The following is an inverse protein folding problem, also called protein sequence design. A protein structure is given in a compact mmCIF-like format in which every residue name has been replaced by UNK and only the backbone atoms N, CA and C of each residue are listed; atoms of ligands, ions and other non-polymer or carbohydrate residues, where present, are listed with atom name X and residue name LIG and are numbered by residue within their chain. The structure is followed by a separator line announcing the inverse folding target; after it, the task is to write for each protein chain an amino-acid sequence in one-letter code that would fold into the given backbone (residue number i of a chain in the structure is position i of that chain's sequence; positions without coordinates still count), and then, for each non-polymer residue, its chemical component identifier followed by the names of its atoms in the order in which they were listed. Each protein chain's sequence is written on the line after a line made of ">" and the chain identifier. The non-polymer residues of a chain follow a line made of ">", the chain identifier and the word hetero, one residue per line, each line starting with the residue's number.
data_IF_833362283098
#
_entry.id   IF_833362283098
#
_cell.length_a   1.000
_cell.length_b   1.000
_cell.length_c   1.000
_cell.angle_alpha   90.00
_cell.angle_beta   90.00
_cell.angle_gamma   90.00
#
_symmetry.space_group_name_H-M   'P 1'
#
loop_
_entity.id
_entity.type
_entity.pdbx_description
1 polymer ?
#
# COMPACT_ATOMS: atom_id res chain seq x y z
N UNK A 1 18.19 5.02 -10.43
CA UNK A 1 17.33 4.68 -9.42
C UNK A 1 15.87 5.81 -10.04
N UNK A 2 14.95 5.90 -9.62
CA UNK A 2 14.17 7.10 -9.30
C UNK A 2 13.69 7.73 -8.72
N UNK A 3 13.35 9.06 -8.76
CA UNK A 3 13.82 9.94 -7.43
C UNK A 3 12.67 9.21 -6.26
N UNK A 4 12.76 9.58 -4.98
CA UNK A 4 12.12 9.61 -3.84
C UNK A 4 10.82 10.38 -3.85
N UNK A 5 9.80 10.78 -3.87
CA UNK A 5 9.17 11.16 -4.12
C UNK A 5 9.17 12.63 -2.73
N UNK A 6 9.10 14.19 -2.44
CA UNK A 6 9.12 14.87 -1.19
C UNK A 6 8.02 14.46 -0.12
N UNK A 7 8.50 13.65 1.15
CA UNK A 7 7.72 14.37 2.44
C UNK A 7 7.85 15.12 3.34
N UNK A 8 8.87 15.88 2.78
CA UNK A 8 8.83 16.74 4.12
C UNK A 8 8.04 17.92 4.97
N UNK A 9 6.98 17.93 4.50
CA UNK A 9 5.62 18.75 5.17
C UNK A 9 4.62 17.05 5.85
N UNK A 10 5.42 16.33 5.91
CA UNK A 10 4.48 15.25 6.88
C UNK A 10 4.89 15.24 7.92
N UNK A 11 3.51 15.75 9.18
CA UNK A 11 3.63 15.37 10.50
C UNK A 11 3.89 13.56 11.15
N UNK A 12 5.27 13.52 11.23
CA UNK A 12 6.02 12.18 12.00
C UNK A 12 5.44 12.22 13.01
N UNK A 13 5.09 12.89 13.70
CA UNK A 13 4.21 12.75 15.36
C UNK A 13 3.08 11.70 14.96
N UNK A 14 2.38 12.03 14.15
CA UNK A 14 1.04 11.36 14.04
C UNK A 14 0.98 10.05 12.16
N UNK A 15 2.22 10.30 11.23
CA UNK A 15 2.01 9.62 10.35
C UNK A 15 3.32 8.90 10.35
N UNK A 16 3.10 7.71 9.31
CA UNK A 16 4.46 6.67 9.33
C UNK A 16 5.50 7.29 8.54
N UNK A 17 7.10 7.71 8.84
CA UNK A 17 7.78 7.97 8.52
C UNK A 17 8.53 7.11 6.88
N UNK A 18 8.73 7.43 5.95
CA UNK A 18 9.11 6.54 5.24
C UNK A 18 10.03 5.61 5.46
N UNK A 19 10.64 4.54 5.61
CA UNK A 19 11.53 3.69 6.33
C UNK A 19 12.13 2.16 5.12
N UNK A 20 12.89 1.36 5.53
CA UNK A 20 12.91 0.58 4.92
C UNK A 20 12.48 -0.63 3.89
N UNK A 21 11.06 -0.48 4.68
CA UNK A 21 9.88 -1.27 4.00
C UNK A 21 9.18 -0.30 2.66
N UNK A 22 9.28 0.96 3.44
CA UNK A 22 8.50 1.63 1.71
C UNK A 22 9.48 2.16 0.75
N UNK A 23 11.07 2.18 1.18
CA UNK A 23 12.04 2.09 0.12
C UNK A 23 12.04 0.53 -1.08
N UNK A 24 11.64 -0.69 -0.08
CA UNK A 24 11.90 -1.62 -0.62
C UNK A 24 11.06 -2.06 -1.54
N UNK A 25 9.25 -1.42 -1.51
CA UNK A 25 8.44 -1.89 -2.31
C UNK A 25 8.89 -0.40 -3.87
N UNK A 26 9.18 0.50 -3.39
CA UNK A 26 9.84 1.43 -3.92
C UNK A 26 10.84 1.05 -5.28
N UNK A 27 12.03 0.17 -4.47
CA UNK A 27 12.94 -0.52 -5.13
C UNK A 27 12.38 -1.85 -5.94
N UNK A 28 11.57 -2.56 -5.69
CA UNK A 28 10.55 -3.48 -6.29
C UNK A 28 10.07 -3.10 -7.30
N UNK A 29 8.90 -2.14 -7.10
CA UNK A 29 8.15 -1.97 -7.91
C UNK A 29 9.17 -1.40 -9.45
N UNK A 30 10.04 -0.61 -8.71
CA UNK A 30 10.85 -0.03 -10.12
C UNK A 30 12.07 -1.39 -10.90
N UNK A 31 12.19 -2.17 -10.30
CA UNK A 31 12.99 -2.96 -10.59
C UNK A 31 12.82 -3.28 -12.56
N UNK A 32 14.02 -3.62 -12.97
CA UNK A 32 13.62 -4.17 -14.29
C UNK A 32 13.00 -5.25 -14.31
N UNK A 33 12.50 -6.45 -13.85
CA UNK A 33 11.89 -7.46 -13.90
C UNK A 33 10.20 -7.30 -13.46
N UNK A 34 10.11 -6.43 -12.71
CA UNK A 34 8.63 -6.02 -12.26
C UNK A 34 8.39 -4.69 -13.27
N UNK A 35 9.01 -3.92 -13.81
CA UNK A 35 8.66 -3.10 -14.95
C UNK A 35 8.18 -3.52 -15.83
N UNK A 36 8.92 -4.98 -16.38
CA UNK A 36 9.40 -5.68 -17.42
C UNK A 36 7.70 -6.35 -17.55
N UNK A 37 7.43 -6.96 -16.23
CA UNK A 37 6.18 -7.43 -15.94
C UNK A 37 4.68 -6.54 -16.20
N UNK A 38 4.95 -5.46 -15.64
CA UNK A 38 3.89 -4.58 -15.61
C UNK A 38 3.67 -3.83 -17.10
N UNK A 39 4.47 -3.98 -17.80
CA UNK A 39 4.50 -3.08 -19.20
C UNK A 39 3.99 -4.67 -20.32
N UNK A 40 4.51 -5.45 -19.93
CA UNK A 40 3.67 -6.77 -20.81
C UNK A 40 2.25 -6.73 -20.31
N UNK A 41 1.60 -6.74 -18.79
CA UNK A 41 0.43 -7.54 -17.89
C UNK A 41 -0.35 -6.55 -18.79
N UNK A 42 -0.07 -5.10 -18.59
CA UNK A 42 -0.46 -3.60 -18.85
C UNK A 42 -0.62 -3.37 -20.24
N UNK A 43 -0.01 -3.69 -21.29
CA UNK A 43 -0.12 -3.11 -22.60
C UNK A 43 -1.13 -2.78 -23.64
N UNK A 44 -2.32 -3.52 -23.04
CA UNK A 44 -3.33 -3.20 -23.66
C UNK A 44 -4.20 -2.91 -22.95
N UNK A 45 -5.42 -2.46 -23.04
CA UNK A 45 -6.80 -2.14 -22.70
C UNK A 45 -6.75 -0.25 -22.19
N UNK A 46 -7.14 0.20 -21.27
CA UNK A 46 -7.57 1.58 -20.50
C UNK A 46 -6.43 1.27 -19.28
N UNK A 47 -6.18 2.56 -18.92
CA UNK A 47 -5.27 2.67 -18.21
C UNK A 47 -5.35 2.19 -16.72
N UNK A 48 -4.24 1.80 -16.22
CA UNK A 48 -4.55 1.27 -14.94
C UNK A 48 -5.03 1.58 -13.71
N UNK A 49 -6.05 1.41 -12.90
CA UNK A 49 -6.78 1.87 -11.59
C UNK A 49 -5.53 1.23 -10.70
N UNK A 50 -4.78 2.41 -9.90
CA UNK A 50 -3.85 1.54 -9.09
C UNK A 50 -4.04 2.42 -7.87
N UNK A 51 -4.14 1.94 -6.46
CA UNK A 51 -4.70 1.88 -5.45
C UNK A 51 -3.80 1.07 -4.03
N UNK A 52 -3.23 2.50 -3.52
CA UNK A 52 -2.33 1.92 -2.61
C UNK A 52 -3.48 2.04 -1.29
N UNK A 53 -3.30 0.94 -0.33
CA UNK A 53 -4.11 0.96 1.41
C UNK A 53 -3.25 1.56 2.31
N UNK A 54 -3.58 2.28 2.72
CA UNK A 54 -2.98 2.56 3.92
C UNK A 54 -1.55 3.60 3.14
N UNK A 55 -2.17 4.90 2.88
CA UNK A 55 -1.23 5.38 2.17
C UNK A 55 0.05 6.00 3.25
N UNK A 56 -0.05 6.30 4.50
CA UNK A 56 0.75 6.43 4.81
C UNK A 56 1.35 8.41 4.89
N UNK A 57 2.49 8.77 4.56
CA UNK A 57 2.92 9.88 4.14
C UNK A 57 2.64 9.80 2.26
N UNK A 58 2.31 8.98 1.99
CA UNK A 58 2.06 8.59 0.40
C UNK A 58 3.09 8.76 -0.66
N UNK A 59 4.12 8.55 0.00
CA UNK A 59 5.62 8.04 -0.78
C UNK A 59 5.39 7.11 -2.12
N UNK A 60 4.65 5.88 -1.97
CA UNK A 60 4.09 4.76 -2.84
C UNK A 60 3.47 5.43 -3.85
N UNK A 61 2.04 5.60 -4.06
CA UNK A 61 1.23 6.02 -4.51
C UNK A 61 1.93 7.28 -5.20
N UNK A 62 2.83 8.58 -4.41
CA UNK A 62 2.92 9.35 -5.16
C UNK A 62 4.54 9.26 -6.23
N UNK A 63 5.28 7.68 -5.74
CA UNK A 63 6.23 7.62 -6.65
C UNK A 63 5.57 6.75 -8.17
N UNK A 64 3.97 5.85 -7.64
CA UNK A 64 3.79 4.99 -8.68
C UNK A 64 3.45 6.35 -10.16
N UNK A 65 2.39 7.19 -9.42
CA UNK A 65 2.17 8.07 -9.86
C UNK A 65 3.24 9.34 -10.62
N UNK A 66 3.86 9.76 -9.96
CA UNK A 66 5.14 10.29 -11.15
C UNK A 66 5.64 9.76 -12.02
N UNK A 67 5.85 8.18 -11.56
CA UNK A 67 7.07 7.90 -12.55
C UNK A 67 6.46 6.84 -13.41
N UNK A 68 5.18 7.02 -13.59
CA UNK A 68 4.32 5.68 -14.19
C UNK A 68 4.42 5.74 -15.80
N UNK A 69 5.40 6.34 -16.42
CA UNK A 69 5.79 5.87 -17.79
C UNK A 69 6.79 4.85 -17.60
N UNK A 70 7.89 5.39 -16.81
CA UNK A 70 8.79 4.36 -16.37
C UNK A 70 8.09 2.86 -16.01
N UNK A 71 7.54 3.13 -15.10
CA UNK A 71 7.02 1.69 -14.43
C UNK A 71 6.26 1.16 -15.50
N UNK A 72 5.34 1.61 -15.53
CA UNK A 72 3.95 0.81 -16.29
C UNK A 72 4.14 1.04 -17.77
N UNK A 73 5.32 1.97 -18.42
CA UNK A 73 5.13 2.21 -20.16
C UNK A 73 3.84 2.87 -20.65
N UNK A 74 3.08 3.68 -19.67
CA UNK A 74 1.67 4.34 -19.81
C UNK A 74 1.09 5.04 -18.80
N UNK A 75 -0.03 5.67 -18.67
CA UNK A 75 -0.45 6.59 -17.75
C UNK A 75 -1.56 5.79 -17.10
N UNK A 76 -1.17 6.16 -15.86
CA UNK A 76 -2.19 5.54 -14.94
C UNK A 76 -3.18 6.03 -14.43
N UNK A 77 -4.57 6.01 -13.34
CA UNK A 77 -5.33 6.67 -12.42
C UNK A 77 -4.69 6.12 -10.91
N UNK A 78 -4.66 7.19 -10.16
CA UNK A 78 -3.85 6.92 -8.74
C UNK A 78 -5.32 7.28 -7.86
N UNK A 79 -5.36 5.74 -6.56
CA UNK A 79 -6.26 6.46 -5.96
C UNK A 79 -5.80 5.96 -4.32
N UNK A 80 -5.60 6.42 -3.48
CA UNK A 80 -5.25 5.86 -1.79
C UNK A 80 -6.36 6.23 -1.44
N UNK A 81 -6.03 5.09 0.12
CA UNK A 81 -7.20 5.01 1.22
C UNK A 81 -5.85 4.81 2.49
N UNK A 82 -6.97 5.57 3.55
CA UNK A 82 -6.23 5.39 4.44
C UNK A 82 -7.15 5.66 5.98
N UNK A 83 -6.88 5.05 6.95
CA UNK A 83 -7.81 4.82 7.62
C UNK A 83 -7.30 6.59 8.73
N UNK A 84 -6.21 6.64 8.67
CA UNK A 84 -5.62 8.19 9.41
C UNK A 84 -6.12 9.45 8.52
N UNK A 85 -6.88 10.23 8.72
CA UNK A 85 -7.84 11.20 7.35
C UNK A 85 -6.22 12.23 7.49
N UNK A 86 -5.38 12.20 8.40
CA UNK A 86 -4.43 13.37 8.18
C UNK A 86 -3.33 12.72 7.77
N UNK A 87 -2.84 11.26 7.37
CA UNK A 87 -2.37 10.44 5.85
C UNK A 87 -2.88 10.94 5.10
N UNK A 88 -4.30 10.60 4.97
CA UNK A 88 -4.78 11.08 3.54
C UNK A 88 -5.09 12.40 2.69
N UNK A 89 -5.05 13.19 4.03
CA UNK A 89 -3.99 14.75 3.50
C UNK A 89 -2.91 15.10 3.28
N UNK A 90 -1.63 14.68 3.76
CA UNK A 90 -0.59 14.18 3.36
C UNK A 90 0.02 14.05 2.39
N UNK A 91 -0.51 12.66 1.98
CA UNK A 91 -0.76 11.61 1.10
C UNK A 91 -0.95 12.32 -0.40
N UNK A 92 -2.29 12.70 -0.21
CA UNK A 92 -2.68 13.51 -1.79
C UNK A 92 -2.07 15.24 -1.84
N UNK A 93 -1.24 15.49 -0.81
CA UNK A 93 -0.11 16.87 -0.85
C UNK A 93 0.89 16.10 -1.31
N UNK A 94 1.77 15.06 -1.02
CA UNK A 94 2.54 14.00 -1.50
C UNK A 94 1.90 13.58 -3.24
N UNK A 95 1.45 13.41 -3.46
CA UNK A 95 1.12 13.04 -5.06
C UNK A 95 1.11 14.35 -5.57
N UNK A 96 0.33 15.38 -5.34
CA UNK A 96 0.64 16.67 -6.29
C UNK A 96 1.70 17.13 -6.13
N UNK A 97 2.56 16.91 -5.73
CA UNK A 97 4.07 17.65 -5.31
C UNK A 97 4.71 16.71 -6.31
N UNK A 98 4.85 15.42 -6.44
CA UNK A 98 5.77 14.58 -6.76
C UNK A 98 5.03 14.35 -8.48
N UNK A 99 3.50 14.63 -9.02
CA UNK A 99 2.87 15.19 -9.94
C UNK A 99 2.90 16.35 -10.52
N UNK A 100 3.88 16.80 -11.23
CA UNK A 100 4.22 17.98 -12.06
C UNK A 100 3.35 18.09 -13.08
N UNK A 101 3.51 19.22 -13.99
CA UNK A 101 3.03 19.53 -15.16
C UNK A 101 2.59 18.45 -16.24
N UNK A 102 4.43 17.63 -16.25
CA UNK A 102 4.34 17.09 -17.32
C UNK A 102 4.05 15.65 -16.82
N UNK A 103 3.32 15.11 -16.15
CA UNK A 103 2.99 13.71 -15.77
C UNK A 103 1.95 13.68 -15.93
N UNK A 104 2.02 11.93 -17.11
CA UNK A 104 0.49 12.26 -17.83
C UNK A 104 -0.71 11.38 -16.79
N UNK A 105 -0.18 10.95 -15.46
CA UNK A 105 -0.95 9.76 -14.51
C UNK A 105 -1.71 10.95 -14.59
N UNK A 106 -2.85 10.33 -13.90
CA UNK A 106 -4.46 11.22 -13.20
C UNK A 106 -4.50 10.67 -11.91
N UNK A 107 -4.46 11.75 -10.76
CA UNK A 107 -4.51 11.65 -9.29
C UNK A 107 -6.39 11.74 -8.71
N UNK A 108 -6.65 10.68 -8.60
CA UNK A 108 -7.71 10.71 -8.35
C UNK A 108 -8.37 11.49 -7.13
N UNK A 109 -7.84 10.80 -5.89
CA UNK A 109 -8.39 11.23 -4.41
C UNK A 109 -7.09 10.10 -3.46
N UNK A 110 -7.26 10.49 -2.30
CA UNK A 110 -6.70 9.68 -0.76
C UNK A 110 -8.12 9.83 0.13
N UNK A 111 -8.77 9.00 0.18
CA UNK A 111 -10.03 8.35 0.53
C UNK A 111 -9.69 8.07 2.39
N UNK A 112 -10.58 8.89 3.50
CA UNK A 112 -10.73 8.18 4.56
C UNK A 112 -11.34 6.79 4.79
N UNK A 113 -10.73 5.69 4.71
CA UNK A 113 -11.80 4.76 4.99
C UNK A 113 -10.69 3.57 5.19
N UNK A 114 -11.65 2.40 5.73
CA UNK A 114 -11.22 1.10 6.38
C UNK A 114 -10.85 0.12 5.13
N UNK A 115 -9.69 -0.04 4.99
CA UNK A 115 -9.10 -0.88 3.86
C UNK A 115 -9.35 -1.00 2.49
N UNK A 116 -10.21 -1.29 1.80
CA UNK A 116 -10.92 -1.32 0.27
C UNK A 116 -12.46 -0.82 0.67
N UNK A 117 -13.18 -0.79 1.77
CA UNK A 117 -14.36 -0.80 1.84
C UNK A 117 -14.94 0.79 0.73
N UNK A 118 -14.28 1.64 0.81
CA UNK A 118 -14.63 2.63 -0.52
C UNK A 118 -14.51 2.14 -1.55
N UNK A 119 -14.01 1.27 -1.89
CA UNK A 119 -13.14 0.75 -3.53
C UNK A 119 -14.56 -0.03 -4.07
N UNK A 120 -14.97 0.05 -5.19
CA UNK A 120 -15.99 -1.35 -5.81
C UNK A 120 -15.25 -2.28 -6.18
N UNK A 121 -15.90 -3.40 -6.11
CA UNK A 121 -15.60 -4.93 -6.69
C UNK A 121 -15.14 -4.29 -8.27
N UNK A 122 -14.46 -5.66 -8.47
CA UNK A 122 -13.76 -5.73 -9.95
C UNK A 122 -13.57 -4.19 -11.01
N UNK A 123 -13.06 -3.27 -9.68
CA UNK A 123 -12.15 -2.11 -10.09
C UNK A 123 -10.67 -1.77 -10.60
N UNK A 124 -9.86 -2.52 -9.36
CA UNK A 124 -8.71 -2.47 -8.70
C UNK A 124 -7.60 -3.15 -9.89
N UNK A 125 -6.83 -2.65 -10.74
CA UNK A 125 -5.98 -3.33 -11.47
C UNK A 125 -4.61 -3.33 -10.70
N UNK A 126 -4.35 -2.44 -9.71
CA UNK A 126 -2.65 -2.77 -8.87
C UNK A 126 -3.08 -2.03 -7.75
N UNK A 127 -3.06 -3.36 -6.75
CA UNK A 127 -3.09 -2.92 -5.27
C UNK A 127 -1.80 -2.86 -4.99
N UNK A 128 -1.51 -2.30 -4.06
CA UNK A 128 -0.28 -2.08 -3.00
C UNK A 128 -0.47 -1.78 -1.69
N UNK A 129 -0.07 -2.71 -1.07
CA UNK A 129 0.08 -2.57 0.52
C UNK A 129 1.03 -2.81 1.19
N UNK A 130 1.52 -1.83 1.89
CA UNK A 130 2.24 -1.78 3.12
C UNK A 130 1.51 -2.21 4.73
N UNK A 131 1.55 -3.10 4.90
CA UNK A 131 0.42 -3.62 6.06
C UNK A 131 1.09 -3.14 7.57
N UNK A 132 0.41 -2.55 8.51
CA UNK A 132 0.52 -2.83 9.75
C UNK A 132 1.21 -4.45 10.08
N UNK A 133 2.41 -4.24 10.03
CA UNK A 133 2.89 -5.84 10.44
C UNK A 133 3.90 -6.06 11.46
N UNK A 134 3.72 -5.24 12.66
CA UNK A 134 4.51 -5.33 13.47
C UNK A 134 3.41 -6.35 14.91
N UNK A 135 3.60 -7.53 15.79
CA UNK A 135 3.03 -7.77 16.28
C UNK A 135 2.68 -7.12 17.83
N UNK A 136 1.55 -6.48 17.63
CA UNK A 136 0.87 -5.50 18.59
C UNK A 136 -0.26 -5.28 19.03
N UNK A 137 -0.59 -4.72 19.99
CA UNK A 137 -2.07 -5.13 19.96
C UNK A 137 -2.80 -4.07 19.46
N UNK A 138 -3.86 -3.95 18.46
CA UNK A 138 -4.60 -3.28 17.96
C UNK A 138 -5.57 -2.17 18.64
N UNK A 139 -5.01 -0.74 17.84
CA UNK A 139 -5.60 0.49 18.59
C UNK A 139 -6.71 0.15 18.67
N UNK A 140 -7.41 0.98 19.98
CA UNK A 140 -9.42 0.79 20.02
C UNK A 140 -10.23 1.58 19.00
N UNK A 141 -10.92 0.86 18.15
CA UNK A 141 -11.17 1.63 17.04
C UNK A 141 -12.50 2.35 17.20
N UNK A 142 -12.92 1.99 18.60
CA UNK A 142 -13.81 3.14 19.27
C UNK A 142 -13.32 4.15 19.56
N UNK A 143 -12.31 4.98 19.68
CA UNK A 143 -11.85 6.31 20.26
C UNK A 143 -11.77 6.63 18.79
N UNK A 144 -10.95 5.65 17.85
CA UNK A 144 -10.21 6.34 16.31
C UNK A 144 -11.45 7.54 15.19
N UNK A 145 -13.08 7.60 15.74
CA UNK A 145 -13.75 8.62 15.14
C UNK A 145 -13.70 9.68 16.15
N UNK A 146 -13.39 9.67 17.12
CA UNK A 146 -12.76 11.00 18.16
C UNK A 146 -11.26 11.46 17.55
N UNK A 147 -10.49 10.89 17.72
CA UNK A 147 -8.71 11.02 17.31
C UNK A 147 -8.72 11.49 15.59
N UNK A 148 -9.48 10.90 14.94
CA UNK A 148 -9.48 11.39 13.61
C UNK A 148 -10.01 12.74 13.00
N UNK A 149 -10.66 13.24 13.81
CA UNK A 149 -10.96 14.55 13.66
C UNK A 149 -11.22 15.77 14.90
N UNK A 150 -9.99 15.11 15.62
CA UNK A 150 -10.43 16.03 17.17
C UNK A 150 -9.20 16.88 16.44
N UNK A 151 -9.31 18.49 16.89
CA UNK A 151 -8.75 19.75 16.60
C UNK A 151 -8.95 20.02 17.92
N UNK A 152 -8.19 21.20 18.48
CA UNK A 152 -7.60 22.04 19.46
C UNK A 152 -7.69 21.35 20.98
N UNK A 153 -7.08 20.29 20.95
CA UNK A 153 -7.02 20.00 21.91
C UNK A 153 -5.64 19.93 23.31
N UNK A 154 -6.07 19.64 24.76
CA UNK A 154 -5.28 19.59 25.48
C UNK A 154 -3.61 18.84 25.39
N UNK A 155 -2.83 19.55 25.69
CA UNK A 155 -1.23 18.97 25.41
C UNK A 155 -1.21 17.47 25.69
N UNK A 156 -2.30 17.22 26.69
CA UNK A 156 -2.57 15.36 27.06
C UNK A 156 -3.35 14.59 26.06
N UNK A 157 -4.25 15.21 25.72
CA UNK A 157 -5.02 14.38 24.97
C UNK A 157 -4.51 14.38 23.33
N UNK A 158 -3.77 15.51 23.09
CA UNK A 158 -2.75 15.54 21.69
C UNK A 158 -2.21 14.57 21.81
N UNK A 159 -1.24 14.04 22.60
CA UNK A 159 -0.56 12.75 22.73
C UNK A 159 -1.42 11.88 22.67
N UNK A 160 -2.18 11.41 23.07
CA UNK A 160 -3.17 10.50 23.25
C UNK A 160 -4.01 10.01 21.98
N UNK A 161 -3.95 10.83 21.13
CA UNK A 161 -4.16 10.67 19.85
C UNK A 161 -3.22 10.67 19.20
N UNK A 162 -2.36 11.55 18.84
CA UNK A 162 -1.09 11.18 18.25
C UNK A 162 -0.56 9.92 18.04
N UNK A 163 -0.12 9.19 19.93
CA UNK A 163 0.21 8.08 19.74
C UNK A 163 -1.03 6.41 19.54
N UNK A 164 -2.26 7.16 18.95
CA UNK A 164 -3.39 6.20 18.61
C UNK A 164 -3.14 6.26 17.06
N UNK A 165 -3.09 7.17 16.29
CA UNK A 165 -3.15 7.66 14.90
C UNK A 165 -1.65 6.84 14.41
N UNK A 166 -0.88 6.83 14.93
CA UNK A 166 0.87 6.82 14.84
C UNK A 166 0.47 4.75 15.12
N UNK A 167 -0.54 4.36 15.74
CA UNK A 167 -0.29 3.14 16.56
C UNK A 167 -1.04 2.13 15.22
N UNK A 168 -1.94 2.84 14.45
CA UNK A 168 -2.31 2.06 12.97
C UNK A 168 -1.92 2.25 11.99
N UNK A 169 -0.29 2.62 11.59
CA UNK A 169 0.62 2.63 10.81
C UNK A 169 1.76 1.00 11.11
N UNK A 170 1.48 0.85 12.33
CA UNK A 170 2.48 -0.27 12.60
C UNK A 170 1.94 -1.43 13.19
N UNK A 171 0.76 -1.31 14.17
CA UNK A 171 0.13 -2.46 15.21
C UNK A 171 -0.47 -3.29 14.34
N UNK A 172 -0.11 -4.46 14.02
CA UNK A 172 -0.80 -5.75 12.81
C UNK A 172 -1.78 -6.50 13.91
N UNK A 173 -1.77 -6.50 15.26
CA UNK A 173 -2.48 -7.45 16.03
C UNK A 173 -1.77 -8.51 16.17
N UNK A 174 -2.35 -9.69 16.45
CA UNK A 174 -1.88 -11.27 16.84
C UNK A 174 -0.69 -11.24 15.28
N UNK A 175 0.24 -11.81 15.83
CA UNK A 175 1.39 -12.16 15.14
C UNK A 175 1.33 -10.99 13.53
N UNK A 176 1.50 -9.98 13.85
CA UNK A 176 1.33 -8.69 13.16
C UNK A 176 0.45 -9.20 11.70
N UNK A 177 -0.90 -9.91 11.80
CA UNK A 177 -0.90 -10.22 10.63
C UNK A 177 -2.76 -10.15 10.35
N UNK A 178 -3.79 -9.61 11.72
CA UNK A 178 -4.70 -8.88 11.84
C UNK A 178 -5.66 -8.43 10.57
N UNK A 179 -5.18 -7.33 10.44
CA UNK A 179 -5.14 -5.86 9.25
C UNK A 179 -4.92 -6.48 7.94
N UNK A 180 -3.44 -7.72 7.77
CA UNK A 180 -2.95 -8.06 6.69
C UNK A 180 -4.25 -9.16 6.08
N UNK A 181 -4.40 -10.29 6.76
CA UNK A 181 -5.33 -11.17 6.64
C UNK A 181 -6.83 -10.78 6.14
N UNK A 182 -7.80 -9.40 7.12
CA UNK A 182 -8.57 -8.64 6.28
C UNK A 182 -8.56 -8.60 5.07
N UNK A 183 -7.14 -7.74 4.68
CA UNK A 183 -7.10 -7.41 3.08
C UNK A 183 -7.14 -8.29 2.14
N UNK A 184 -6.24 -9.63 2.58
CA UNK A 184 -6.22 -10.66 1.86
C UNK A 184 -7.40 -11.35 1.24
N UNK A 185 -8.44 -11.35 2.48
CA UNK A 185 -10.14 -11.44 2.47
C UNK A 185 -10.84 -10.82 1.03
N UNK A 186 -10.49 -9.30 1.25
CA UNK A 186 -10.90 -8.36 0.04
C UNK A 186 -10.02 -8.82 -1.23
N UNK A 187 -8.99 -8.89 -1.28
CA UNK A 187 -8.29 -8.78 -2.82
C UNK A 187 -9.37 -9.73 -3.75
N UNK A 188 -9.61 -11.11 -3.50
CA UNK A 188 -10.33 -11.66 -4.68
C UNK A 188 -11.57 -10.53 -5.37
N UNK A 189 -12.46 -9.99 -3.97
CA UNK A 189 -13.54 -9.17 -4.30
C UNK A 189 -13.13 -7.67 -5.18
N UNK A 190 -12.07 -7.16 -4.69
CA UNK A 190 -12.10 -5.44 -5.14
C UNK A 190 -10.99 -6.03 -6.62
N UNK A 191 -9.60 -6.82 -6.77
CA UNK A 191 -9.29 -6.82 -7.89
C UNK A 191 -10.06 -6.82 -9.38
N UNK A 192 -9.80 -6.37 -10.21
CA UNK A 192 -10.12 -6.35 -11.80
C UNK A 192 -9.71 -7.86 -12.23
N UNK A 193 -9.88 -8.29 -13.40
CA UNK A 193 -9.92 -9.45 -14.12
C UNK A 193 -8.17 -9.64 -14.24
N UNK A 194 -7.66 -8.84 -14.61
CA UNK A 194 -6.33 -7.93 -14.83
C UNK A 194 -5.42 -7.90 -13.55
N UNK A 195 -6.40 -7.70 -12.29
CA UNK A 195 -5.74 -7.47 -11.24
C UNK A 195 -5.00 -7.66 -10.53
N UNK A 196 -3.17 -7.15 -9.79
CA UNK A 196 -2.17 -7.14 -9.50
C UNK A 196 -2.24 -7.07 -8.38
N UNK A 197 -2.31 -7.67 -7.00
CA UNK A 197 -1.49 -6.93 -5.95
C UNK A 197 0.02 -7.41 -5.17
N UNK A 198 0.33 -6.30 -4.60
CA UNK A 198 1.73 -6.32 -3.88
C UNK A 198 1.55 -5.74 -2.41
N UNK A 199 2.09 -6.95 -1.96
CA UNK A 199 1.83 -6.76 -0.43
C UNK A 199 3.31 -7.08 0.46
N UNK A 200 3.44 -6.40 1.03
CA UNK A 200 4.76 -6.10 1.85
C UNK A 200 4.61 -7.47 2.85
N UNK A 201 5.38 -8.46 3.87
CA UNK A 201 5.54 -9.08 4.67
C UNK A 201 6.57 -9.27 5.06
N UNK A 202 7.22 -8.84 6.58
CA UNK A 202 8.31 -9.54 6.87
C UNK A 202 8.19 -11.24 7.45
N UNK A 203 9.18 -11.83 8.11
CA UNK A 203 9.41 -12.96 8.22
C UNK A 203 9.16 -14.16 8.98
N UNK A 204 8.14 -12.75 10.16
CA UNK A 204 6.97 -13.40 11.30
C UNK A 204 6.14 -13.41 10.83
N UNK A 205 5.53 -12.88 9.67
CA UNK A 205 4.29 -13.59 9.05
C UNK A 205 4.15 -14.31 8.21
N UNK A 206 5.06 -15.35 8.39
CA UNK A 206 5.37 -16.55 7.17
C UNK A 206 5.12 -16.85 5.97
N UNK A 207 5.65 -15.83 5.16
CA UNK A 207 5.40 -15.50 4.02
C UNK A 207 5.36 -16.47 2.95
N UNK A 208 5.63 -17.72 3.25
CA UNK A 208 5.73 -18.77 2.43
C UNK A 208 4.58 -20.00 3.36
N UNK A 209 3.73 -19.59 4.05
CA UNK A 209 2.69 -20.06 4.18
C UNK A 209 1.40 -19.09 3.76
N UNK A 210 1.64 -18.17 4.05
CA UNK A 210 0.50 -17.20 3.47
C UNK A 210 0.65 -17.34 1.79
N UNK A 211 1.69 -17.31 0.48
CA UNK A 211 1.59 -17.73 -0.53
C UNK A 211 0.90 -19.07 -1.15
N UNK A 212 1.26 -19.85 0.05
CA UNK A 212 0.78 -21.70 -0.23
C UNK A 212 -0.73 -21.58 0.08
N UNK A 213 -2.13 -20.50 1.17
CA UNK A 213 -3.13 -20.15 1.17
C UNK A 213 -3.70 -19.87 -0.05
N UNK A 214 -3.46 -18.73 -0.36
CA UNK A 214 -3.32 -17.76 -1.33
C UNK A 214 -3.46 -18.74 -2.83
N UNK A 215 -2.71 -19.76 -3.20
CA UNK A 215 -2.44 -20.38 -3.93
C UNK A 215 -3.77 -21.37 -4.26
N UNK A 216 -4.27 -22.16 -2.92
CA UNK A 216 -5.73 -22.60 -2.96
C UNK A 216 -7.23 -21.84 -2.98
N UNK A 217 -6.78 -20.47 -3.15
CA UNK A 217 -8.09 -19.53 -3.12
C UNK A 217 -8.49 -20.34 -5.20
N UNK A 218 -10.39 -20.17 -4.44
CA UNK A 218 -11.19 -20.36 -5.52
C UNK A 218 -10.85 -19.53 -6.94
N UNK A 219 -10.86 -20.45 -8.01
CA UNK A 219 -10.80 -19.02 -9.29
C UNK A 219 -9.53 -19.09 -10.01
N UNK A 220 -8.31 -19.93 -9.11
CA UNK A 220 -7.07 -19.98 -9.90
C UNK A 220 -5.91 -18.51 -9.45
N UNK A 221 -5.09 -18.95 -8.61
CA UNK A 221 -4.53 -17.96 -8.21
C UNK A 221 -2.51 -17.95 -7.78
N UNK A 222 -1.86 -17.30 -8.40
CA UNK A 222 -0.52 -17.30 -7.72
C UNK A 222 0.04 -15.93 -6.82
N UNK A 223 0.86 -16.71 -6.45
CA UNK A 223 1.65 -15.94 -5.20
C UNK A 223 3.29 -15.74 -5.31
N UNK A 224 3.61 -14.48 -5.78
CA UNK A 224 5.18 -14.88 -5.84
C UNK A 224 5.95 -13.82 -5.16
N UNK A 225 7.21 -14.23 -4.41
CA UNK A 225 8.10 -12.76 -4.06
C UNK A 225 8.83 -12.56 -5.03
N UNK A 226 8.43 -11.27 -5.06
CA UNK A 226 9.21 -10.31 -6.47
C UNK A 226 10.26 -9.29 -5.62
N UNK A 227 10.21 -9.64 -4.77
CA UNK A 227 11.23 -8.26 -3.98
C UNK A 227 11.38 -8.88 -2.50
N UNK A 228 12.61 -8.58 -2.16
CA UNK A 228 13.18 -8.59 -0.61
C UNK A 228 14.53 -7.84 -0.05
N UNK A 229 14.37 -7.85 0.81
CA UNK A 229 15.69 -6.89 1.06
C UNK A 229 16.93 -7.64 1.72
N UNK A 230 17.17 -8.79 1.19
CA UNK A 230 17.79 -9.95 1.34
C UNK A 230 18.60 -10.06 2.68
N UNK A 231 19.81 -10.74 2.77
CA UNK A 231 20.21 -11.09 4.06
C UNK A 231 21.17 -9.56 4.65
N UNK A 232 21.42 -8.87 4.25
CA UNK A 232 22.08 -7.76 5.04
C UNK A 232 21.39 -6.40 5.43
N UNK A 233 19.68 -6.88 4.79
CA UNK A 233 19.47 -5.45 5.91
C UNK A 233 18.84 -6.27 7.33
N UNK A 234 18.75 -5.84 8.66
CA UNK A 234 18.87 -5.87 9.95
C UNK A 234 17.93 -6.94 10.40
N UNK A 235 17.49 -6.40 11.55
CA UNK A 235 16.91 -7.61 12.29
C UNK A 235 15.52 -8.66 11.88
N UNK A 236 14.96 -7.81 10.52
CA UNK A 236 13.63 -8.05 9.75
C UNK A 236 14.42 -8.85 8.20
N UNK A 237 13.96 -9.72 7.31
CA UNK A 237 13.83 -10.01 6.33
C UNK A 237 12.79 -9.46 5.78
N UNK A 238 12.36 -8.64 4.84
CA UNK A 238 11.02 -7.99 4.10
C UNK A 238 11.26 -8.67 2.72
N UNK A 239 10.08 -9.08 2.72
CA UNK A 239 9.42 -9.62 0.97
C UNK A 239 8.18 -8.74 0.46
N UNK A 240 8.00 -8.08 -0.71
CA UNK A 240 7.21 -7.92 -1.34
C UNK A 240 6.59 -9.48 -1.99
N UNK A 241 5.26 -9.40 -1.71
CA UNK A 241 4.66 -10.80 -3.11
C UNK A 241 3.57 -10.16 -3.50
N UNK A 242 3.57 -10.64 -5.49
CA UNK A 242 2.76 -10.25 -6.08
C UNK A 242 1.89 -11.31 -5.86
N UNK A 243 0.62 -11.15 -6.01
CA UNK A 243 -0.73 -11.52 -5.92
C UNK A 243 -2.06 -11.08 -7.11
N UNK A 244 -1.74 -12.47 -8.05
CA UNK A 244 -2.96 -12.60 -9.30
C UNK A 244 -3.92 -13.71 -9.33
N UNK A 245 -4.49 -13.27 -10.21
CA UNK A 245 -5.52 -14.57 -11.15
C UNK A 245 -4.57 -14.97 -11.85
N UNK A 246 -4.45 -16.56 -11.98
CA UNK A 246 -3.80 -17.18 -13.18
C UNK A 246 -4.68 -16.98 -13.90
N UNK A 247 -4.50 -17.10 -15.09
CA UNK A 247 -5.19 -17.10 -16.88
C UNK A 247 -5.13 -17.80 -16.45
N UNK A 248 -6.32 -18.67 -16.82
CA UNK A 248 -6.68 -20.00 -17.59
C UNK A 248 -6.22 -20.58 -18.61
N UNK A 249 -5.23 -21.21 -18.95
CA UNK A 249 -5.15 -22.15 -19.69
C UNK A 249 -6.33 -22.63 -20.25
N UNK A 250 -7.14 -22.07 -21.28
CA UNK A 250 -7.75 -22.68 -22.47
C UNK A 250 -7.25 -23.79 -22.85
#
# INVERSE_FOLDING_TARGET
>A
MLPTPDTSHVDYDQIYEPAEDSYLLLDTLSSASETAFLHSHFRTGHAPLVVEVGTGSGVVLAFLAANASTIFSRSVCTLGTDLNRRACVAASETVKKACGKEVKSSFANVVNGDLTSAIKDGQVDVLVFNPPYVPAELPDLSLHAKYNTADGLTSSEAFDRDSHLLALSYAGGVDGMEVTDRLLDEVPRVLSQRGVAYVLFCAQNKPEEIKRRIRQWPGGWDAETVGSSGKKAGWEKLCIVRIMRTTATD
#
